data_IF_352040364294
#
_entry.id   IF_352040364294
#
_cell.length_a   1.000
_cell.length_b   1.000
_cell.length_c   1.000
_cell.angle_alpha   90.00
_cell.angle_beta   90.00
_cell.angle_gamma   90.00
#
_symmetry.space_group_name_H-M   'P 1'
#
loop_
_entity.id
_entity.type
_entity.pdbx_description
1 polymer ?
#
# COMPACT_ATOMS: atom_id res chain seq x y z
N UNK A 1 8.38 -29.96 0.21
CA UNK A 1 7.74 -29.94 -1.07
C UNK A 1 5.76 -29.32 0.11
N UNK A 2 5.32 -30.30 0.78
CA UNK A 2 4.29 -29.88 2.16
C UNK A 2 4.48 -28.90 2.82
N UNK A 3 5.92 -28.59 3.43
CA UNK A 3 5.91 -27.61 4.10
C UNK A 3 5.81 -25.98 3.23
N UNK A 4 6.28 -26.32 2.10
CA UNK A 4 6.68 -24.52 1.10
C UNK A 4 5.21 -24.91 0.79
N UNK A 5 4.34 -25.00 0.75
CA UNK A 5 2.78 -25.08 0.10
C UNK A 5 2.65 -24.77 1.11
N UNK A 6 2.09 -25.55 2.65
CA UNK A 6 1.71 -25.05 3.06
C UNK A 6 1.79 -23.59 4.08
N UNK A 7 3.26 -22.97 4.20
CA UNK A 7 3.72 -21.69 4.46
C UNK A 7 3.56 -20.82 3.11
N UNK A 8 3.52 -21.37 2.10
CA UNK A 8 2.92 -20.29 1.14
C UNK A 8 1.50 -20.21 1.21
N UNK A 9 1.13 -20.93 1.11
CA UNK A 9 -0.66 -20.67 1.34
C UNK A 9 -0.89 -19.45 2.19
N UNK A 10 -0.30 -19.45 3.64
CA UNK A 10 -0.38 -18.54 5.06
C UNK A 10 0.07 -17.49 4.12
N UNK A 11 0.94 -17.27 3.34
CA UNK A 11 1.51 -15.94 2.89
C UNK A 11 0.45 -15.40 2.12
N UNK A 12 -0.19 -15.93 1.38
CA UNK A 12 -1.06 -15.97 0.21
C UNK A 12 -2.18 -15.56 0.78
N UNK A 13 -2.94 -16.26 1.82
CA UNK A 13 -4.18 -15.77 2.78
C UNK A 13 -4.13 -14.63 3.63
N UNK A 14 -2.71 -14.61 3.68
CA UNK A 14 -2.48 -12.83 4.38
C UNK A 14 -2.50 -12.08 3.87
N UNK A 15 -1.68 -11.63 2.59
CA UNK A 15 -2.07 -10.87 1.72
C UNK A 15 -3.47 -10.75 0.93
N UNK A 16 -4.23 -11.49 0.84
CA UNK A 16 -5.34 -11.39 0.08
C UNK A 16 -6.14 -10.98 1.14
N UNK A 17 -6.24 -11.04 2.76
CA UNK A 17 -6.82 -10.18 3.86
C UNK A 17 -5.95 -9.11 4.00
N UNK A 18 -4.93 -8.42 3.69
CA UNK A 18 -4.59 -7.04 3.85
C UNK A 18 -5.23 -6.53 2.49
N UNK A 19 -5.52 -7.03 1.71
CA UNK A 19 -5.70 -6.16 -0.16
C UNK A 19 -7.48 -6.27 -0.07
N UNK A 20 -8.52 -7.24 0.33
CA UNK A 20 -9.76 -6.87 0.46
C UNK A 20 -9.90 -5.70 1.79
N UNK A 21 -9.36 -5.96 2.81
CA UNK A 21 -9.35 -4.89 3.52
C UNK A 21 -9.27 -2.89 2.95
N UNK A 22 -7.91 -3.07 2.59
CA UNK A 22 -7.65 -1.96 1.75
C UNK A 22 -9.05 -1.41 0.70
N UNK A 23 -9.29 -2.52 0.12
CA UNK A 23 -10.59 -2.36 -0.90
C UNK A 23 -11.55 -2.17 -0.16
N UNK A 24 -12.25 -2.27 0.87
CA UNK A 24 -12.73 -2.16 1.63
C UNK A 24 -12.99 -0.71 2.09
N UNK A 25 -11.79 -0.03 2.59
CA UNK A 25 -11.27 1.27 2.78
C UNK A 25 -11.77 2.19 2.00
N UNK A 26 -11.38 1.70 0.97
CA UNK A 26 -11.09 2.42 -0.41
C UNK A 26 -12.58 2.92 -0.70
N UNK A 27 -13.43 1.88 -1.04
CA UNK A 27 -14.71 2.23 -1.17
C UNK A 27 -15.08 2.75 -0.12
N UNK A 28 -15.62 2.93 1.13
CA UNK A 28 -16.22 4.11 2.18
C UNK A 28 -14.94 5.15 1.65
N UNK A 29 -14.35 5.49 1.30
CA UNK A 29 -13.38 7.02 0.84
C UNK A 29 -14.30 8.05 -0.35
N UNK A 30 -14.63 9.25 -0.02
CA UNK A 30 -15.05 10.12 -0.76
C UNK A 30 -13.81 10.20 -1.73
N UNK A 31 -12.73 10.35 -1.20
CA UNK A 31 -11.25 10.53 -2.28
C UNK A 31 -10.91 9.36 -2.83
N UNK A 32 -10.87 8.16 -2.31
CA UNK A 32 -10.41 7.14 -2.88
C UNK A 32 -11.65 5.93 -3.64
N UNK A 33 -12.71 5.77 -3.50
CA UNK A 33 -13.41 5.27 -3.96
C UNK A 33 -13.52 4.96 -5.45
N UNK A 34 -12.89 5.46 -6.38
CA UNK A 34 -11.97 4.74 -7.41
C UNK A 34 -11.45 3.84 -7.27
N UNK A 35 -10.61 3.80 -6.35
CA UNK A 35 -9.40 3.28 -6.54
C UNK A 35 -9.90 1.34 -5.94
N UNK A 36 -9.13 0.62 -6.57
CA UNK A 36 -9.15 -0.90 -6.42
C UNK A 36 -7.64 -1.46 -6.42
N UNK A 37 -7.39 -2.27 -5.51
CA UNK A 37 -6.27 -3.00 -5.41
C UNK A 37 -6.37 -4.45 -5.86
N UNK A 38 -5.94 -5.16 -7.09
CA UNK A 38 -5.59 -6.66 -6.87
C UNK A 38 -4.54 -7.25 -6.90
N UNK A 39 -4.81 -8.26 -6.49
CA UNK A 39 -3.74 -9.12 -6.10
C UNK A 39 -3.41 -10.30 -7.17
N UNK A 40 -2.26 -10.54 -8.01
CA UNK A 40 -1.52 -11.66 -8.76
C UNK A 40 -0.81 -12.57 -7.89
N UNK A 41 -1.73 -13.58 -7.46
CA UNK A 41 -0.83 -14.26 -6.69
C UNK A 41 -0.32 -15.74 -7.51
N UNK A 42 0.81 -15.68 -7.20
CA UNK A 42 1.70 -16.93 -7.47
C UNK A 42 1.03 -18.36 -7.08
N UNK A 43 -0.22 -18.81 -7.54
CA UNK A 43 -0.32 -19.81 -6.50
C UNK A 43 0.86 -21.18 -6.46
N UNK A 44 0.81 -21.54 -5.33
CA UNK A 44 2.04 -22.57 -5.10
C UNK A 44 0.93 -24.32 -5.03
N UNK A 45 1.28 -25.15 -5.68
CA UNK A 45 1.20 -26.26 -5.38
C UNK A 45 1.71 -27.26 -5.54
N UNK A 46 1.56 -28.93 -5.61
CA UNK A 46 2.43 -30.25 -5.59
C UNK A 46 2.26 -29.91 -7.52
N UNK A 47 1.50 -29.94 -8.01
CA UNK A 47 1.00 -29.78 -9.75
C UNK A 47 1.51 -28.80 -10.08
N UNK A 48 1.80 -27.29 -10.02
CA UNK A 48 2.69 -26.92 -10.44
C UNK A 48 3.92 -26.69 -10.03
N UNK A 49 4.32 -27.25 -9.54
CA UNK A 49 5.70 -27.09 -8.48
C UNK A 49 6.06 -28.61 -9.84
N UNK A 50 5.39 -29.62 -9.96
CA UNK A 50 5.77 -30.55 -11.00
C UNK A 50 5.98 -30.42 -11.94
N UNK A 51 5.10 -29.20 -12.75
CA UNK A 51 4.51 -28.26 -13.74
C UNK A 51 6.10 -27.40 -14.55
N UNK A 52 6.55 -27.07 -13.31
CA UNK A 52 7.67 -26.03 -13.83
C UNK A 52 9.03 -26.69 -13.22
N UNK A 53 9.21 -27.91 -12.99
CA UNK A 53 10.38 -28.81 -12.50
C UNK A 53 11.68 -28.63 -13.15
N UNK A 54 11.26 -28.86 -14.55
CA UNK A 54 12.34 -28.55 -15.56
C UNK A 54 13.32 -27.41 -15.75
N UNK A 55 12.48 -26.10 -15.84
CA UNK A 55 12.16 -24.66 -15.80
C UNK A 55 13.00 -24.01 -14.97
N UNK A 56 12.32 -24.63 -13.50
CA UNK A 56 13.65 -24.08 -12.28
C UNK A 56 14.48 -24.67 -11.66
N UNK A 57 15.07 -26.50 -12.46
CA UNK A 57 16.20 -26.93 -12.21
C UNK A 57 17.03 -26.01 -13.58
N UNK A 58 16.97 -25.17 -14.79
CA UNK A 58 16.83 -24.67 -15.43
C UNK A 58 17.81 -23.19 -14.81
N UNK A 59 16.76 -22.96 -14.43
CA UNK A 59 16.74 -21.67 -13.70
C UNK A 59 17.59 -21.21 -12.37
N UNK A 60 17.69 -22.37 -12.07
CA UNK A 60 18.54 -22.40 -10.32
C UNK A 60 18.02 -21.95 -9.15
N UNK A 61 16.47 -21.60 -9.41
CA UNK A 61 15.79 -20.82 -8.08
C UNK A 61 14.20 -21.68 -8.77
N UNK A 62 13.34 -21.58 -7.59
CA UNK A 62 11.92 -22.00 -7.47
C UNK A 62 11.03 -20.58 -8.25
N UNK A 63 10.51 -20.86 -9.30
CA UNK A 63 9.80 -19.93 -10.00
C UNK A 63 8.05 -20.30 -9.87
N UNK A 64 7.54 -20.82 -8.60
CA UNK A 64 6.05 -20.85 -7.88
C UNK A 64 5.90 -20.47 -6.68
N UNK A 65 5.65 -19.39 -6.03
CA UNK A 65 5.22 -19.27 -5.13
C UNK A 65 4.97 -17.96 -4.75
N UNK A 66 4.74 -17.39 -3.51
CA UNK A 66 4.31 -16.14 -2.99
C UNK A 66 5.72 -14.99 -3.09
N UNK A 67 7.07 -15.78 -3.43
CA UNK A 67 7.80 -14.73 -4.03
C UNK A 67 7.71 -14.68 -5.47
N UNK A 68 6.77 -14.76 -5.70
CA UNK A 68 6.67 -14.75 -7.42
C UNK A 68 5.05 -13.68 -7.59
N UNK A 69 4.81 -13.32 -6.47
CA UNK A 69 3.08 -12.80 -6.47
C UNK A 69 3.45 -11.13 -6.38
N UNK A 70 2.69 -10.68 -7.20
CA UNK A 70 2.36 -9.11 -7.24
C UNK A 70 1.27 -8.53 -7.40
N UNK A 71 0.85 -7.12 -7.32
CA UNK A 71 -0.29 -6.78 -6.85
C UNK A 71 -0.18 -5.16 -8.49
N UNK A 72 -1.64 -5.06 -8.68
CA UNK A 72 -1.75 -3.82 -9.14
C UNK A 72 -2.66 -2.63 -8.80
N UNK A 73 -2.75 -1.29 -8.92
CA UNK A 73 -3.64 -0.66 -8.37
C UNK A 73 -4.57 -0.16 -9.75
N UNK A 74 -6.06 -0.12 -10.11
CA UNK A 74 -6.46 0.45 -11.10
C UNK A 74 -7.55 1.58 -10.59
N UNK A 75 -7.82 2.16 -11.93
CA UNK A 75 -8.67 3.08 -11.46
C UNK A 75 -9.77 2.65 -11.91
N UNK A 76 -11.11 2.02 -11.47
CA UNK A 76 -12.39 1.67 -11.55
C UNK A 76 -13.12 2.55 -12.68
N UNK A 77 -13.68 2.21 -13.75
CA UNK A 77 -14.16 2.18 -15.19
C UNK A 77 -15.28 3.38 -14.39
N UNK A 78 -15.46 4.26 -14.91
CA UNK A 78 -15.84 5.50 -14.64
C UNK A 78 -16.80 5.86 -16.37
N UNK A 79 -18.01 5.98 -16.87
CA UNK A 79 -18.35 6.45 -17.58
C UNK A 79 -17.83 5.49 -19.26
N UNK A 80 -18.03 4.42 -19.33
CA UNK A 80 -17.26 3.98 -21.18
C UNK A 80 -15.33 4.09 -21.20
N UNK A 81 -14.69 4.48 -19.87
CA UNK A 81 -13.75 4.22 -19.63
C UNK A 81 -13.20 2.54 -19.19
N UNK A 82 -11.81 2.09 -20.02
CA UNK A 82 -11.86 0.61 -19.32
C UNK A 82 -10.60 1.03 -18.15
N UNK A 83 -11.03 0.02 -17.09
CA UNK A 83 -10.05 -0.33 -16.27
C UNK A 83 -8.51 -0.13 -16.16
N UNK A 84 -7.93 0.78 -15.71
CA UNK A 84 -6.31 1.36 -16.14
C UNK A 84 -5.34 1.11 -15.09
N UNK A 85 -4.54 0.46 -15.29
CA UNK A 85 -3.35 0.41 -14.25
C UNK A 85 -2.21 1.85 -13.96
N UNK A 86 -3.10 1.90 -12.96
CA UNK A 86 -2.25 3.38 -12.09
C UNK A 86 -0.29 3.72 -12.04
N UNK A 87 0.56 2.51 -11.87
CA UNK A 87 1.62 2.29 -12.18
C UNK A 87 1.97 2.77 -13.88
N UNK A 88 1.93 2.37 -14.80
CA UNK A 88 1.97 2.08 -16.05
C UNK A 88 0.81 3.61 -16.77
N UNK A 89 -0.18 3.88 -16.55
CA UNK A 89 -1.09 5.11 -16.95
C UNK A 89 -1.23 6.12 -16.34
N UNK A 90 -1.47 6.02 -15.18
CA UNK A 90 -1.22 6.79 -14.16
C UNK A 90 -0.64 8.22 -14.37
N UNK A 91 -1.23 9.14 -13.90
CA UNK A 91 -0.56 10.59 -14.16
C UNK A 91 0.42 10.88 -12.80
N UNK A 92 1.11 11.68 -12.83
CA UNK A 92 1.93 12.34 -11.70
C UNK A 92 1.37 12.18 -10.09
N UNK A 93 0.02 12.54 -11.18
CA UNK A 93 -1.21 13.34 -9.31
C UNK A 93 -1.80 11.72 -8.62
N UNK A 94 -2.28 11.40 -10.19
CA UNK A 94 -2.77 9.60 -9.95
C UNK A 94 -2.30 8.78 -8.74
N UNK A 95 -1.04 8.81 -9.41
CA UNK A 95 0.47 7.87 -8.98
C UNK A 95 0.47 8.32 -7.36
N UNK A 96 0.94 9.76 -7.11
CA UNK A 96 0.90 10.13 -5.49
C UNK A 96 -0.41 9.97 -4.46
N UNK A 97 -1.46 10.15 -5.10
CA UNK A 97 -2.62 10.12 -4.86
C UNK A 97 -3.11 8.30 -4.28
N UNK A 98 -2.57 7.67 -5.01
CA UNK A 98 -2.33 5.95 -5.06
C UNK A 98 -1.62 5.64 -4.09
N UNK A 99 -0.49 6.14 -4.20
CA UNK A 99 0.83 5.57 -2.94
C UNK A 99 0.16 6.38 -1.26
N UNK A 100 -0.43 7.01 -1.45
CA UNK A 100 -0.89 8.45 -0.42
C UNK A 100 -2.05 6.78 0.48
N UNK A 101 -3.02 6.53 -0.62
CA UNK A 101 -4.18 5.87 -0.50
C UNK A 101 -3.51 4.44 0.04
N UNK A 102 -2.93 3.61 -0.09
CA UNK A 102 -1.85 2.90 0.14
C UNK A 102 -1.49 3.03 1.19
N UNK A 103 -0.67 4.01 1.48
CA UNK A 103 -0.23 4.01 2.94
C UNK A 103 -1.33 4.27 4.06
N UNK A 104 -2.38 4.66 4.02
CA UNK A 104 -3.05 5.28 4.63
C UNK A 104 -4.04 3.93 4.97
N UNK A 105 -4.51 3.15 4.18
CA UNK A 105 -4.71 1.46 4.40
C UNK A 105 -3.81 0.87 5.28
N UNK A 106 -2.44 0.88 4.77
CA UNK A 106 -1.13 0.09 5.72
C UNK A 106 -1.27 0.50 7.22
N UNK A 107 -1.79 2.08 7.51
CA UNK A 107 -1.58 2.78 8.84
C UNK A 107 -2.96 1.94 9.69
N UNK A 108 -3.96 2.13 8.94
CA UNK A 108 -5.77 1.29 9.73
C UNK A 108 -5.85 0.33 9.91
N UNK A 109 -5.04 -0.73 8.47
CA UNK A 109 -4.87 -2.24 8.54
C UNK A 109 -3.96 -2.54 10.04
N UNK A 110 -2.78 -1.91 10.64
CA UNK A 110 -1.90 -2.29 11.35
C UNK A 110 -2.12 -1.05 12.36
N UNK A 111 -3.12 -0.83 13.19
CA UNK A 111 -3.39 -0.14 14.33
C UNK A 111 -5.00 -1.20 14.48
N UNK A 112 -5.55 -1.76 13.58
CA UNK A 112 -6.76 -2.16 13.69
C UNK A 112 -6.16 -4.07 14.30
N UNK A 113 -5.23 -4.52 13.74
CA UNK A 113 -4.23 -5.61 14.00
C UNK A 113 -3.67 -5.48 15.21
N UNK A 114 -2.76 -4.45 15.55
CA UNK A 114 -2.18 -4.54 16.61
C UNK A 114 -3.10 -4.01 17.80
N UNK A 115 -4.36 -3.42 17.13
CA UNK A 115 -4.86 -2.82 18.70
C UNK A 115 -4.61 -1.06 19.41
N UNK A 116 -4.03 -0.91 18.67
CA UNK A 116 -2.76 0.36 19.30
C UNK A 116 -2.34 1.32 17.48
N UNK A 117 -2.27 2.70 17.98
CA UNK A 117 -2.12 3.61 17.21
C UNK A 117 -0.81 3.50 16.49
N UNK A 118 -0.34 3.16 15.74
CA UNK A 118 1.26 3.14 15.19
C UNK A 118 2.17 4.79 14.88
N UNK A 119 3.10 4.64 15.19
CA UNK A 119 4.02 5.92 15.66
C UNK A 119 4.25 6.28 13.71
N UNK A 120 3.54 7.42 13.79
CA UNK A 120 4.09 8.07 12.06
C UNK A 120 5.67 8.57 12.11
N UNK A 121 6.12 8.42 11.16
CA UNK A 121 7.47 8.77 11.05
C UNK A 121 6.85 9.41 9.12
N UNK A 122 6.68 10.59 8.87
CA UNK A 122 6.77 11.36 8.01
C UNK A 122 8.01 11.97 7.20
N UNK A 123 8.83 11.78 6.26
CA UNK A 123 9.75 12.31 5.70
C UNK A 123 9.93 13.65 4.36
N UNK A 124 10.14 14.62 5.03
CA UNK A 124 9.25 16.31 3.85
C UNK A 124 8.03 16.11 2.98
N UNK A 125 7.22 15.23 3.25
CA UNK A 125 6.15 14.82 2.78
C UNK A 125 5.22 16.08 2.35
N UNK A 126 5.80 16.81 3.10
CA UNK A 126 4.42 18.15 2.88
C UNK A 126 4.51 19.09 0.97
N UNK A 127 6.25 19.07 1.27
CA UNK A 127 6.12 19.94 0.18
C UNK A 127 5.75 19.10 -1.25
N UNK A 128 5.59 18.20 -1.19
CA UNK A 128 5.13 17.28 -2.46
C UNK A 128 3.49 16.89 -2.57
N UNK A 129 2.86 17.53 -1.48
CA UNK A 129 1.53 17.26 -1.47
C UNK A 129 0.80 18.28 -1.60
N UNK A 130 -0.46 18.12 -2.40
CA UNK A 130 -1.66 19.44 -2.58
C UNK A 130 -2.44 19.62 -1.53
N UNK A 131 -3.20 20.58 -1.49
CA UNK A 131 -4.10 20.82 -0.34
C UNK A 131 -5.34 19.78 -0.05
N UNK A 132 -5.41 19.25 -0.96
CA UNK A 132 -6.32 17.79 -0.57
C UNK A 132 -5.70 16.95 -0.07
N UNK A 133 -4.61 16.28 -0.72
CA UNK A 133 -3.63 15.77 0.14
C UNK A 133 -2.94 15.68 1.71
N UNK A 134 -2.54 17.01 1.55
CA UNK A 134 -2.09 17.55 2.75
C UNK A 134 -3.63 17.20 4.17
N UNK A 135 -4.46 17.32 3.39
CA UNK A 135 -5.97 17.12 4.56
C UNK A 135 -6.00 16.05 5.11
N UNK A 136 -5.89 15.04 4.28
CA UNK A 136 -6.28 13.37 4.56
C UNK A 136 -4.72 12.75 5.61
N UNK A 137 -3.55 13.69 5.24
CA UNK A 137 -2.77 12.91 6.28
C UNK A 137 -2.67 13.67 7.80
N UNK A 138 -3.01 14.92 7.55
CA UNK A 138 -3.75 16.09 8.80
C UNK A 138 -4.36 15.24 10.23
N UNK A 139 -5.81 14.45 9.13
CA UNK A 139 -6.38 13.90 9.58
C UNK A 139 -6.18 12.47 10.46
N UNK A 140 -5.54 11.43 9.76
CA UNK A 140 -4.55 10.47 9.69
C UNK A 140 -4.06 10.78 10.74
N UNK A 141 -2.44 11.80 10.77
CA UNK A 141 -1.93 12.55 12.41
C UNK A 141 -2.91 12.31 13.39
N UNK A 142 -4.43 13.10 13.37
CA UNK A 142 -5.08 13.34 14.55
C UNK A 142 -5.27 11.84 15.79
N UNK A 143 -4.88 11.95 16.91
CA UNK A 143 -5.11 11.23 18.16
C UNK A 143 -3.61 10.18 17.69
N UNK A 144 -2.65 10.47 17.10
CA UNK A 144 -1.40 9.74 16.56
C UNK A 144 -0.12 10.23 17.34
N UNK A 145 1.01 9.56 17.58
CA UNK A 145 2.66 10.11 17.77
C UNK A 145 3.18 10.03 16.46
N UNK A 146 3.32 11.28 15.91
CA UNK A 146 3.88 11.67 14.96
C UNK A 146 5.38 12.31 15.14
N UNK A 147 6.21 12.11 14.04
CA UNK A 147 7.72 12.44 14.00
C UNK A 147 7.13 13.19 12.46
N UNK A 148 7.62 14.52 12.18
CA UNK A 148 7.92 14.91 10.59
C UNK A 148 9.03 15.62 10.67
N UNK A 149 9.67 15.32 9.51
CA UNK A 149 10.75 16.51 9.21
C UNK A 149 10.37 16.94 7.88
N UNK A 150 10.84 18.36 7.79
CA UNK A 150 10.57 18.93 6.59
C UNK A 150 11.78 20.20 6.50
N UNK A 151 12.32 20.58 4.99
CA UNK A 151 13.45 21.54 4.53
C UNK A 151 12.28 23.22 4.51
N UNK A 152 10.91 23.32 5.12
CA UNK A 152 10.03 24.27 4.28
C UNK A 152 9.70 24.69 5.99
N UNK A 153 9.77 25.95 6.73
CA UNK A 153 9.82 26.77 7.28
C UNK A 153 7.93 27.09 7.49
N UNK A 154 7.38 27.13 6.37
CA UNK A 154 6.01 27.21 6.04
C UNK A 154 5.46 26.07 6.64
N UNK A 155 5.63 24.94 6.43
CA UNK A 155 4.94 23.83 6.85
C UNK A 155 4.53 23.82 8.94
N UNK A 156 5.75 24.76 9.44
CA UNK A 156 5.07 24.61 10.98
C UNK A 156 4.25 24.96 10.91
N UNK A 157 3.46 26.03 10.27
CA UNK A 157 2.05 26.78 10.41
C UNK A 157 0.92 25.12 10.44
N UNK A 158 1.50 23.95 9.61
CA UNK A 158 0.61 23.35 9.92
C UNK A 158 0.75 22.43 11.29
N UNK A 159 1.14 22.81 11.77
CA UNK A 159 1.53 21.97 13.14
C UNK A 159 1.62 23.29 14.72
N UNK A 160 0.57 23.66 15.03
CA UNK A 160 0.56 24.85 15.67
C UNK A 160 1.28 24.12 17.37
N UNK A 161 0.81 23.12 17.51
CA UNK A 161 1.28 22.45 19.23
C UNK A 161 2.56 21.73 18.92
N UNK A 162 3.37 21.72 17.70
CA UNK A 162 4.26 20.51 17.62
C UNK A 162 5.79 21.01 18.93
N UNK A 163 6.42 20.42 19.28
CA UNK A 163 7.72 20.64 19.31
C UNK A 163 8.59 20.58 18.29
N UNK A 164 9.22 22.05 18.08
CA UNK A 164 10.02 22.03 17.26
C UNK A 164 11.52 21.53 17.36
N UNK A 165 12.56 20.87 16.48
CA UNK A 165 13.28 20.80 16.86
C UNK A 165 14.13 21.10 15.85
N UNK A 166 15.60 22.43 15.87
CA UNK A 166 16.07 22.69 14.71
C UNK A 166 17.51 21.98 14.61
N UNK A 167 17.76 21.51 13.36
CA UNK A 167 18.69 20.69 13.00
C UNK A 167 19.51 21.84 12.48
N UNK A 168 21.19 21.75 13.21
CA UNK A 168 21.99 22.35 12.30
C UNK A 168 22.57 22.57 11.36
#
# INVERSE_FOLDING_TARGET
DSLLIKHGLILIEEREGLVNYINSLWERSELFNQLKMVYDKSLISETRLAQYKDEELAAGYTLVGPHKDDFRVQLSAVSGQQERDLAIYGSRGEQRMTVLALKLGEIYFAEERGGEKPLLLLDDIFSELDQVHRKEVLRVMTGRQVVVTTAMKEDLGLFAEAKVIELE
#
